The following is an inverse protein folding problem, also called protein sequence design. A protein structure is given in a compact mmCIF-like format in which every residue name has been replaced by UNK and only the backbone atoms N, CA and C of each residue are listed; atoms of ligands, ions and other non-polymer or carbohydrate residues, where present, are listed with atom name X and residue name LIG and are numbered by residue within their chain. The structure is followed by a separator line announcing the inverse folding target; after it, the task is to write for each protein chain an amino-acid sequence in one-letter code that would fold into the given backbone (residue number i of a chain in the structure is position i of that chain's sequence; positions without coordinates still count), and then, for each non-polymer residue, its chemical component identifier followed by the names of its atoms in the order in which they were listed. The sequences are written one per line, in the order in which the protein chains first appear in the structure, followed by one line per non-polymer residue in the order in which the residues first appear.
data_IF_886284227899
#
_entry.id   IF_886284227899
#
_cell.length_a   1.000
_cell.length_b   1.000
_cell.length_c   1.000
_cell.angle_alpha   90.00
_cell.angle_beta   90.00
_cell.angle_gamma   90.00
#
_symmetry.space_group_name_H-M   'P 1'
#
loop_
_entity.id
_entity.type
_entity.pdbx_description
1 polymer ?
#
# COMPACT_ATOMS: atom_id res chain seq x y z
N UNK A 1 2.92 -4.98 5.46
CA UNK A 1 2.57 -5.15 4.95
C UNK A 1 3.27 -4.32 3.53
N UNK A 2 3.76 -3.58 3.62
CA UNK A 2 4.42 -2.61 1.70
C UNK A 2 5.87 -3.39 2.47
N UNK A 3 6.12 -3.09 3.03
CA UNK A 3 7.91 -3.70 3.45
C UNK A 3 8.00 -5.11 3.16
N UNK A 4 7.14 -5.54 3.25
CA UNK A 4 7.58 -7.32 3.22
C UNK A 4 7.38 -7.43 1.73
N UNK A 5 6.04 -6.61 1.15
CA UNK A 5 6.00 -6.67 0.10
C UNK A 5 7.09 -6.64 -0.81
N UNK A 6 7.56 -5.00 -0.94
CA UNK A 6 8.63 -4.94 -1.66
C UNK A 6 10.28 -5.83 -1.11
N UNK A 7 9.64 -6.12 0.32
CA UNK A 7 11.39 -7.35 0.31
C UNK A 7 11.42 -8.48 -0.76
N UNK A 8 9.83 -9.01 -0.55
CA UNK A 8 9.79 -9.91 -1.65
C UNK A 8 10.18 -10.07 -3.15
N UNK A 9 9.80 -8.87 -3.50
CA UNK A 9 10.06 -8.16 -5.22
C UNK A 9 11.37 -8.10 -5.32
N UNK A 10 12.05 -7.34 -4.32
CA UNK A 10 13.70 -7.12 -4.46
C UNK A 10 14.16 -8.18 -4.43
N UNK A 11 14.05 -9.41 -3.78
CA UNK A 11 14.78 -10.62 -3.37
C UNK A 11 14.68 -11.46 -4.50
N UNK A 12 13.19 -11.24 -4.95
CA UNK A 12 12.76 -12.29 -6.51
C UNK A 12 13.87 -11.76 -7.54
N UNK A 13 14.19 -10.26 -7.81
CA UNK A 13 15.13 -9.61 -8.85
C UNK A 13 17.07 -9.73 -8.49
N UNK A 14 16.76 -10.39 -7.17
CA UNK A 14 18.38 -10.28 -6.75
C UNK A 14 19.34 -9.68 -6.58
N UNK A 15 18.21 -8.45 -6.06
CA UNK A 15 19.16 -6.94 -6.00
C UNK A 15 19.48 -7.32 -4.36
N UNK A 16 20.00 -6.73 -4.32
CA UNK A 16 20.48 -6.13 -2.41
C UNK A 16 20.03 -5.43 -1.93
N UNK A 17 19.76 -4.81 -0.70
CA UNK A 17 19.65 -3.70 -0.14
C UNK A 17 20.07 -2.34 -0.43
N UNK A 18 21.54 -2.76 -0.40
CA UNK A 18 22.29 -1.90 -0.77
C UNK A 18 22.03 -1.26 -2.48
N UNK A 19 22.36 -2.09 -2.78
CA UNK A 19 22.15 -1.44 -4.36
C UNK A 19 20.64 -1.00 -4.57
N UNK A 20 19.83 -1.60 -4.17
CA UNK A 20 18.66 -1.26 -4.22
C UNK A 20 18.53 0.06 -4.06
N UNK A 21 18.69 0.54 -2.75
CA UNK A 21 18.78 1.57 -2.21
C UNK A 21 19.70 2.98 -2.92
N UNK A 22 20.77 2.16 -3.58
CA UNK A 22 21.50 3.34 -4.48
C UNK A 22 21.03 4.23 -5.92
N UNK A 23 19.83 2.98 -6.65
CA UNK A 23 19.03 2.74 -7.46
C UNK A 23 17.29 3.83 -7.04
N UNK A 24 16.98 3.62 -6.55
CA UNK A 24 16.10 5.09 -5.88
C UNK A 24 16.85 5.64 -5.10
N UNK A 25 17.63 5.83 -4.76
CA UNK A 25 18.09 7.26 -3.94
C UNK A 25 17.53 7.11 -2.53
N UNK A 26 17.60 6.34 -2.02
CA UNK A 26 17.47 6.43 -0.38
C UNK A 26 17.88 6.04 0.56
N UNK A 27 18.32 6.48 1.60
CA UNK A 27 19.05 5.70 2.99
C UNK A 27 18.88 4.63 2.79
N UNK A 28 20.33 3.24 3.06
CA UNK A 28 19.91 2.67 3.57
C UNK A 28 19.40 2.10 4.87
N UNK A 29 19.36 2.66 5.73
CA UNK A 29 18.95 2.42 7.16
C UNK A 29 17.22 2.95 6.97
N UNK A 30 17.02 4.10 6.26
CA UNK A 30 16.02 4.14 6.27
C UNK A 30 15.08 3.31 5.69
N UNK A 31 15.48 2.57 4.51
CA UNK A 31 14.73 1.56 3.47
C UNK A 31 14.48 0.53 4.68
N UNK A 32 15.96 0.21 5.12
CA UNK A 32 15.58 -1.03 5.92
C UNK A 32 14.72 -0.86 7.36
N UNK A 33 14.19 0.05 7.82
CA UNK A 33 13.64 0.25 8.33
C UNK A 33 12.01 0.80 7.72
N UNK A 34 11.82 1.11 6.48
CA UNK A 34 10.50 0.22 5.40
C UNK A 34 10.31 -0.72 5.47
N UNK A 35 11.39 -1.51 4.98
CA UNK A 35 11.00 -3.00 4.95
C UNK A 35 10.84 -3.83 6.55
N UNK A 36 11.06 -3.10 7.18
CA UNK A 36 10.73 -4.03 8.51
C UNK A 36 9.13 -3.48 9.37
N UNK A 37 8.96 -2.64 8.57
CA UNK A 37 7.21 -1.21 9.40
C UNK A 37 7.45 -0.84 10.30
N UNK A 38 9.04 0.04 10.45
CA UNK A 38 9.07 1.04 11.35
C UNK A 38 8.91 2.17 11.13
N UNK A 39 9.38 2.19 9.75
CA UNK A 39 8.91 3.66 9.34
C UNK A 39 7.95 3.66 7.78
N UNK A 40 7.35 4.53 7.92
CA UNK A 40 5.96 4.77 6.85
C UNK A 40 6.50 4.95 5.42
N UNK A 41 6.11 3.93 4.21
CA UNK A 41 6.34 4.31 3.09
C UNK A 41 6.53 5.58 2.51
N UNK A 42 6.79 5.49 1.39
CA UNK A 42 7.32 6.85 0.59
C UNK A 42 5.60 7.02 0.22
N UNK A 43 5.48 8.34 0.03
CA UNK A 43 4.47 8.40 -0.42
C UNK A 43 4.41 9.45 -1.78
N UNK A 44 5.84 10.21 -2.05
CA UNK A 44 6.04 10.75 -3.70
C UNK A 44 5.79 9.51 -4.64
N UNK A 45 4.87 10.43 -5.68
CA UNK A 45 4.96 9.63 -6.63
C UNK A 45 6.10 9.17 -7.32
N UNK A 46 6.74 10.35 -7.33
CA UNK A 46 8.00 10.01 -8.20
C UNK A 46 9.41 8.58 -7.84
N UNK A 47 9.25 8.89 -6.49
CA UNK A 47 9.52 8.07 -5.58
C UNK A 47 9.08 6.61 -6.09
N UNK A 48 7.79 6.90 -5.87
CA UNK A 48 7.09 5.49 -5.97
C UNK A 48 7.59 4.78 -7.45
N UNK A 49 7.37 5.82 -8.29
CA UNK A 49 7.33 5.11 -9.79
C UNK A 49 9.02 4.77 -9.99
N UNK A 50 10.01 5.22 -9.23
CA UNK A 50 10.90 4.62 -9.41
C UNK A 50 11.17 3.20 -8.70
N UNK A 51 10.95 3.28 -7.99
CA UNK A 51 10.77 1.57 -7.05
C UNK A 51 10.22 0.93 -7.88
N UNK A 52 9.07 0.99 -8.69
CA UNK A 52 8.28 0.37 -9.19
C UNK A 52 9.33 0.07 -10.30
N UNK A 53 10.03 1.11 -11.03
CA UNK A 53 10.99 0.81 -12.19
C UNK A 53 12.44 -0.46 -12.11
N UNK A 54 12.69 0.25 -10.81
CA UNK A 54 13.35 -0.68 -10.26
C UNK A 54 13.52 -2.32 -10.44
N UNK A 55 11.67 -2.94 -9.72
CA UNK A 55 11.54 -3.79 -9.01
C UNK A 55 10.66 -4.48 -10.53
N UNK A 56 10.70 -3.63 -11.73
CA UNK A 56 9.94 -3.95 -12.72
C UNK A 56 8.45 -4.11 -13.02
N UNK A 57 8.11 -3.45 -12.11
CA UNK A 57 6.67 -3.30 -11.63
C UNK A 57 6.00 -2.25 -12.89
N UNK A 58 5.09 -2.68 -13.81
CA UNK A 58 4.54 -1.99 -15.05
C UNK A 58 4.24 -0.79 -14.39
N UNK A 59 3.76 0.47 -14.51
CA UNK A 59 3.47 1.49 -13.81
C UNK A 59 2.29 1.28 -15.03
N UNK A 60 0.65 1.96 -13.63
CA UNK A 60 -0.63 1.40 -13.90
C UNK A 60 -0.99 0.33 -14.06
N UNK A 61 -0.21 -0.74 -14.35
CA UNK A 61 -0.58 -1.82 -14.16
C UNK A 61 -1.07 -2.83 -12.45
N UNK A 62 -1.92 -3.79 -12.30
CA UNK A 62 -2.81 -3.84 -10.83
C UNK A 62 -1.63 -4.14 -9.87
N UNK A 63 -0.16 -4.90 -10.13
CA UNK A 63 0.73 -4.99 -9.29
C UNK A 63 1.56 -3.33 -9.11
N UNK A 64 0.99 -2.74 -9.70
CA UNK A 64 1.44 -0.89 -9.05
C UNK A 64 0.59 -0.75 -8.37
N UNK A 65 -0.73 -1.00 -9.45
CA UNK A 65 -1.75 -0.54 -8.21
C UNK A 65 -1.91 -0.85 -6.67
N UNK A 66 -1.69 -2.28 -6.72
CA UNK A 66 -1.29 -2.66 -4.83
C UNK A 66 -0.49 -2.01 -4.29
N UNK A 67 1.00 -1.94 -4.83
CA UNK A 67 1.86 -1.56 -4.64
C UNK A 67 1.74 -0.23 -3.91
N UNK A 68 1.05 0.72 -4.54
CA UNK A 68 0.48 2.25 -3.65
C UNK A 68 -0.59 2.03 -2.69
N UNK A 69 -1.45 1.02 -3.07
CA UNK A 69 -2.70 1.16 -1.71
C UNK A 69 -2.42 0.58 -0.76
N UNK A 70 -0.69 -0.41 -0.68
CA UNK A 70 -0.37 -0.93 0.29
C UNK A 70 0.97 0.73 0.87
N UNK A 71 1.51 1.12 0.17
CA UNK A 71 1.85 2.07 0.90
C UNK A 71 0.83 3.28 1.61
N UNK A 72 -0.15 3.22 0.81
CA UNK A 72 -1.37 4.02 1.61
C UNK A 72 -1.90 3.59 3.13
N UNK A 73 -1.89 2.42 3.01
CA UNK A 73 -2.07 1.55 4.37
C UNK A 73 -1.07 2.19 5.49
N UNK A 74 -0.47 1.63 4.88
CA UNK A 74 0.79 1.47 5.67
C UNK A 74 1.31 3.34 6.43
N UNK A 75 0.99 4.11 6.04
CA UNK A 75 0.97 5.32 5.64
C UNK A 75 -0.15 5.98 6.51
N UNK A 76 -1.65 5.11 6.95
CA UNK A 76 -2.73 6.10 7.36
C UNK A 76 -3.68 6.62 6.68
N UNK A 77 -3.13 6.37 5.21
CA UNK A 77 -3.56 7.69 4.04
C UNK A 77 -4.70 6.34 3.19
N UNK A 78 -6.01 7.35 3.52
CA UNK A 78 -6.85 6.70 2.58
C UNK A 78 -6.67 6.84 1.58
N UNK A 79 -6.56 6.22 0.70
CA UNK A 79 -6.40 6.31 -1.49
C UNK A 79 -7.27 7.66 -2.02
N UNK A 80 -6.94 7.87 -2.98
CA UNK A 80 -7.57 9.33 -3.50
C UNK A 80 -9.40 8.97 -4.00
N UNK A 81 -8.71 7.84 -4.89
CA UNK A 81 -9.98 7.08 -5.68
C UNK A 81 -11.27 6.80 -4.86
N UNK A 82 -10.68 6.49 -3.06
CA UNK A 82 -11.87 6.09 -2.49
C UNK A 82 -12.33 7.64 -1.81
N UNK A 83 -11.44 7.98 -1.22
CA UNK A 83 -11.01 9.88 -0.53
C UNK A 83 -12.49 10.81 -1.57
N UNK A 84 -12.35 10.46 -2.62
CA UNK A 84 -13.04 11.32 -3.17
C UNK A 84 -14.52 11.09 -2.78
N UNK A 85 -15.09 9.81 -2.45
CA UNK A 85 -16.31 9.50 -3.12
C UNK A 85 -16.97 9.30 -1.33
N UNK A 86 -17.66 10.38 -1.63
CA UNK A 86 -18.61 10.52 0.11
C UNK A 86 -19.08 9.79 0.49
N UNK A 87 -19.45 8.64 -0.24
CA UNK A 87 -20.88 7.50 0.63
C UNK A 87 -20.04 6.70 0.62
N UNK A 88 -18.31 6.70 0.63
CA UNK A 88 -17.84 5.43 1.13
C UNK A 88 -17.09 5.95 2.16
N UNK A 89 -16.94 7.40 2.39
CA UNK A 89 -16.18 8.00 3.60
C UNK A 89 -17.21 7.60 4.78
N UNK A 90 -18.16 8.26 4.24
CA UNK A 90 -19.37 8.08 5.55
C UNK A 90 -19.82 6.73 5.86
N UNK A 91 -19.36 5.33 5.38
CA UNK A 91 -19.61 3.99 5.83
C UNK A 91 -18.62 3.62 6.52
N UNK A 92 -17.31 4.42 6.58
CA UNK A 92 -15.42 3.76 7.28
C UNK A 92 -16.04 4.10 8.46
N UNK A 93 -16.47 5.12 8.93
CA UNK A 93 -16.36 5.20 10.56
C UNK A 93 -17.21 3.67 11.30
N UNK A 94 -18.34 3.68 10.55
CA UNK A 94 -19.01 2.37 11.02
C UNK A 94 -17.88 1.13 11.05
N UNK A 95 -17.64 1.02 9.88
CA UNK A 95 -16.41 -0.18 9.18
C UNK A 95 -15.49 -0.14 10.77
N UNK A 96 -15.02 0.90 10.92
CA UNK A 96 -13.71 0.88 12.16
C UNK A 96 -14.34 0.43 13.17
N UNK A 97 -15.39 0.96 13.48
CA UNK A 97 -16.10 0.92 14.92
C UNK A 97 -16.50 -0.81 15.06
N UNK A 98 -17.31 -1.44 13.60
CA UNK A 98 -17.09 -3.09 14.08
C UNK A 98 -16.27 -3.58 13.69
N UNK A 99 -15.08 -3.37 13.27
CA UNK A 99 -13.47 -4.28 13.39
C UNK A 99 -13.02 -4.02 15.14
N UNK A 100 -13.63 -2.77 15.49
CA UNK A 100 -12.91 -2.84 16.60
C UNK A 100 -13.36 -3.95 17.58
N UNK A 101 -14.95 -3.54 17.83
CA UNK A 101 -15.74 -4.26 18.74
C UNK A 101 -16.19 -5.69 18.38
N UNK A 102 -16.45 -6.39 17.46
CA UNK A 102 -16.67 -7.29 16.93
C UNK A 102 -16.01 -7.74 15.89
N UNK A 103 -15.28 -9.16 15.38
CA UNK A 103 -14.34 -9.17 14.42
C UNK A 103 -15.62 -9.14 13.08
N UNK A 104 -15.81 -8.37 12.18
CA UNK A 104 -16.80 -8.83 11.23
C UNK A 104 -16.86 -10.43 10.15
N UNK A 105 -18.04 -10.63 10.15
CA UNK A 105 -17.82 -12.09 9.66
C UNK A 105 -17.36 -11.67 7.93
N UNK A 106 -17.37 -13.15 7.25
CA UNK A 106 -16.99 -12.99 5.91
C UNK A 106 -18.19 -11.96 5.36
N UNK A 107 -19.23 -12.64 5.68
CA UNK A 107 -20.32 -11.98 4.87
C UNK A 107 -20.60 -10.10 4.95
N UNK A 108 -20.73 -9.79 5.83
CA UNK A 108 -20.16 -8.61 6.32
C UNK A 108 -19.21 -7.63 5.86
N UNK A 109 -17.96 -8.12 5.43
CA UNK A 109 -17.03 -7.98 4.94
C UNK A 109 -16.92 -8.17 3.82
N UNK A 110 -17.47 -9.14 2.83
CA UNK A 110 -17.74 -9.16 1.83
C UNK A 110 -19.14 -7.82 1.26
N UNK A 111 -20.13 -7.73 2.03
CA UNK A 111 -21.08 -6.60 1.68
C UNK A 111 -19.93 -5.29 1.67
N UNK A 112 -19.31 -4.71 2.73
CA UNK A 112 -18.59 -3.65 1.93
C UNK A 112 -17.53 -3.53 1.45
N UNK A 113 -17.24 -5.03 1.13
CA UNK A 113 -16.37 -4.40 -0.21
C UNK A 113 -17.22 -4.29 -1.90
N UNK A 114 -17.97 -4.98 -1.56
CA UNK A 114 -19.11 -4.51 -2.83
C UNK A 114 -19.76 -3.20 -2.97
N UNK A 115 -20.02 -2.88 -1.64
CA UNK A 115 -20.25 -1.15 -1.37
C UNK A 115 -19.55 -0.51 -2.16
N UNK A 116 -18.07 -0.91 -1.78
CA UNK A 116 -17.21 0.17 -2.22
C UNK A 116 -16.31 -0.25 -3.89
N UNK A 117 -16.81 -1.09 -4.28
CA UNK A 117 -16.53 -1.47 -5.55
C UNK A 117 -18.09 -0.70 -6.79
N UNK A 118 -19.32 -0.85 -5.86
CA UNK A 118 -19.91 0.49 -6.31
C UNK A 118 -20.08 1.32 -6.59
N UNK A 119 -19.03 2.19 -6.43
CA UNK A 119 -18.85 3.25 -5.58
C UNK A 119 -18.27 3.79 -6.55
N UNK A 120 -17.00 2.86 -7.01
CA UNK A 120 -16.00 3.21 -8.07
C UNK A 120 -16.44 2.47 -9.33
#
# INVERSE_FOLDING_TARGET
MYGEYIKELRMKKEITLREFCKLVEIDASNWSKIERGLLAPPQDEEKLKKIARVLGIKIGSETWKEMKDLANIDAGIIPEDIRSDEEVLKALPMFFRTIRSDKPTAEELDKLIDMIKKET
#
